data_IF_654877950371
#
_entry.id   IF_654877950371
#
_cell.length_a   1.000
_cell.length_b   1.000
_cell.length_c   1.000
_cell.angle_alpha   90.00
_cell.angle_beta   90.00
_cell.angle_gamma   90.00
#
_symmetry.space_group_name_H-M   'P 1'
#
loop_
_entity.id
_entity.type
_entity.pdbx_description
1 polymer ?
#
# COMPACT_ATOMS: atom_id res chain seq x y z
N UNK A 1 -14.06 10.31 9.71
CA UNK A 1 -14.14 8.46 9.71
C UNK A 1 -13.56 8.11 8.61
N UNK A 2 -12.49 6.81 9.07
CA UNK A 2 -11.20 6.55 8.19
C UNK A 2 -11.75 4.87 7.75
N UNK A 3 -11.48 5.17 6.31
CA UNK A 3 -11.92 4.33 5.29
C UNK A 3 -10.93 3.05 5.63
N UNK A 4 -11.77 1.35 5.63
CA UNK A 4 -11.34 0.14 5.44
C UNK A 4 -9.55 0.39 5.02
N UNK A 5 -9.52 0.95 3.62
CA UNK A 5 -8.34 1.10 2.92
C UNK A 5 -7.40 1.68 3.76
N UNK A 6 -7.43 2.50 5.11
CA UNK A 6 -6.32 3.48 5.38
C UNK A 6 -5.96 2.41 6.68
N UNK A 7 -6.60 1.48 6.65
CA UNK A 7 -6.56 0.70 8.15
C UNK A 7 -5.04 -0.18 7.51
N UNK A 8 -5.54 -0.77 6.63
CA UNK A 8 -4.83 -1.64 5.42
C UNK A 8 -3.32 -0.97 5.09
N UNK A 9 -3.16 -0.10 4.69
CA UNK A 9 -2.19 0.61 4.33
C UNK A 9 -1.94 0.76 5.70
N UNK A 10 -2.00 1.41 6.57
CA UNK A 10 -1.15 1.69 7.47
C UNK A 10 -0.74 0.38 8.26
N UNK A 11 -1.25 -0.59 8.00
CA UNK A 11 -0.58 -2.27 9.11
C UNK A 11 0.04 -2.53 8.03
N UNK A 12 0.18 -2.38 7.03
CA UNK A 12 1.74 -2.87 5.95
C UNK A 12 2.76 -1.74 6.32
N UNK A 13 2.67 -0.27 6.11
CA UNK A 13 3.46 0.56 6.46
C UNK A 13 4.20 0.29 7.96
N UNK A 14 3.49 -0.31 8.83
CA UNK A 14 3.52 -0.53 10.43
C UNK A 14 4.52 -1.66 9.80
N UNK A 15 4.46 -2.80 9.23
CA UNK A 15 4.82 -4.33 8.77
C UNK A 15 6.32 -3.87 8.26
N UNK A 16 6.22 -2.97 7.02
CA UNK A 16 7.47 -2.98 6.17
C UNK A 16 8.31 -2.06 6.27
N UNK A 17 7.63 -1.35 7.60
CA UNK A 17 8.79 -0.14 8.18
C UNK A 17 9.24 0.52 7.15
N UNK A 18 10.12 1.87 8.04
CA UNK A 18 10.29 3.10 7.48
C UNK A 18 10.87 3.10 5.98
N UNK A 19 11.89 2.48 5.32
CA UNK A 19 12.70 2.31 4.30
C UNK A 19 11.20 2.26 3.53
N UNK A 20 9.87 1.31 3.50
CA UNK A 20 9.23 1.51 2.51
C UNK A 20 8.49 2.25 2.32
N UNK A 21 8.08 2.90 3.96
CA UNK A 21 7.29 4.44 3.75
C UNK A 21 7.81 5.28 3.18
N UNK A 22 9.27 5.63 3.21
CA UNK A 22 10.32 6.47 2.44
C UNK A 22 9.68 6.53 1.22
N UNK A 23 9.84 5.26 0.60
CA UNK A 23 9.33 4.96 -1.10
C UNK A 23 7.60 5.23 -1.22
N UNK A 24 6.78 4.89 -0.57
CA UNK A 24 5.59 5.50 -0.82
C UNK A 24 5.63 6.95 -1.14
N UNK A 25 6.16 7.93 0.12
CA UNK A 25 6.51 9.29 -0.02
C UNK A 25 6.80 9.86 -1.27
N UNK A 26 8.02 9.33 -0.98
CA UNK A 26 8.82 9.30 -2.76
C UNK A 26 7.81 8.84 -3.95
N UNK A 27 6.91 8.15 -4.33
CA UNK A 27 6.47 7.84 -5.22
C UNK A 27 4.96 8.94 -5.16
N UNK A 28 4.79 9.15 -4.29
CA UNK A 28 3.85 10.50 -4.00
C UNK A 28 4.01 11.95 -4.45
N UNK A 29 5.20 12.01 -4.11
CA UNK A 29 5.56 13.47 -4.47
C UNK A 29 6.12 13.34 -5.51
N UNK A 30 6.42 12.00 -6.43
CA UNK A 30 5.99 12.12 -7.68
C UNK A 30 5.01 12.03 -9.13
N UNK A 31 4.01 12.41 -7.98
CA UNK A 31 2.78 12.31 -8.34
C UNK A 31 1.83 10.78 -8.26
N UNK A 32 2.48 9.78 -8.23
CA UNK A 32 1.97 8.33 -8.25
C UNK A 32 0.72 8.44 -6.84
N UNK A 33 -0.34 7.82 -7.12
CA UNK A 33 -1.07 7.69 -6.47
C UNK A 33 -1.05 6.33 -5.66
N UNK A 34 -1.51 6.40 -4.22
CA UNK A 34 -1.05 5.62 -2.93
C UNK A 34 -1.24 3.98 -3.57
N UNK A 35 -2.43 4.31 -3.84
CA UNK A 35 -2.73 2.51 -4.69
C UNK A 35 -1.35 2.06 -5.64
N UNK A 36 -1.53 2.29 -6.60
CA UNK A 36 -0.62 1.80 -7.46
C UNK A 36 0.82 1.79 -7.11
N UNK A 37 1.27 3.36 -6.08
CA UNK A 37 2.21 2.80 -5.73
C UNK A 37 2.88 1.46 -4.36
N UNK A 38 1.98 0.98 -3.44
CA UNK A 38 1.42 -0.02 -2.68
C UNK A 38 1.47 -0.95 -3.76
N UNK A 39 1.34 -0.80 -5.27
CA UNK A 39 1.21 -2.17 -5.83
C UNK A 39 2.15 -2.66 -6.39
N UNK A 40 3.46 -1.41 -6.89
CA UNK A 40 4.34 -1.62 -7.42
C UNK A 40 5.56 -2.00 -6.80
N UNK A 41 5.61 -1.64 -5.14
CA UNK A 41 6.61 -1.94 -4.44
C UNK A 41 5.85 -3.34 -3.45
N UNK A 42 4.91 -3.54 -3.66
CA UNK A 42 4.11 -5.03 -2.89
C UNK A 42 4.58 -5.92 -4.19
N UNK A 43 4.80 -5.90 -5.52
CA UNK A 43 5.40 -6.84 -6.10
C UNK A 43 3.38 -7.29 -7.09
N UNK A 44 2.94 -6.90 -6.69
CA UNK A 44 0.71 -6.77 -6.96
C UNK A 44 0.82 -6.38 -8.52
N UNK A 45 0.65 -7.71 -8.94
CA UNK A 45 0.38 -7.78 -10.81
C UNK A 45 -1.08 -7.65 -10.93
N UNK A 46 -1.87 -7.74 -10.00
CA UNK A 46 -3.21 -7.81 -9.98
C UNK A 46 -3.63 -6.83 -9.06
N UNK A 47 -5.32 -6.48 -9.61
CA UNK A 47 -5.70 -5.07 -8.66
C UNK A 47 -5.07 -5.16 -7.26
N UNK A 48 -4.42 -3.91 -6.60
CA UNK A 48 -3.68 -4.42 -5.91
C UNK A 48 -4.68 -4.39 -4.18
N UNK A 49 -5.75 -3.32 -4.42
CA UNK A 49 -6.93 -3.84 -3.08
C UNK A 49 -7.45 -4.93 -3.57
N UNK A 50 -7.86 -5.99 -4.56
CA UNK A 50 -8.34 -6.97 -4.36
C UNK A 50 -7.17 -8.43 -4.09
N UNK A 51 -5.95 -8.23 -3.73
CA UNK A 51 -5.08 -8.89 -3.52
C UNK A 51 -5.20 -8.53 -1.76
N UNK A 52 -5.28 -7.30 -1.97
CA UNK A 52 -4.91 -6.90 0.29
C UNK A 52 -6.07 -7.27 0.79
N UNK A 53 -7.48 -7.38 -0.04
CA UNK A 53 -8.48 -7.73 1.15
C UNK A 53 -9.00 -9.00 0.95
N UNK A 54 -7.89 -9.52 0.79
CA UNK A 54 -8.14 -11.27 0.17
C UNK A 54 -8.01 -11.59 1.81
N UNK A 55 -9.08 -12.81 2.61
CA UNK A 55 -8.89 -12.90 4.13
C UNK A 55 -7.58 -14.34 3.47
N UNK A 56 -6.97 -14.41 4.24
CA UNK A 56 -6.47 -15.83 4.45
C UNK A 56 -7.21 -16.44 4.57
N UNK A 57 -6.91 -18.31 4.00
CA UNK A 57 -7.77 -19.07 3.90
C UNK A 57 -7.05 -19.79 5.23
#
# INVERSE_FOLDING_TARGET
MLTEQMLIENEILIEKGIKFRKKIIDLKSNGIKTEPAFANLLGLTRNPYLELLKPEK
#
